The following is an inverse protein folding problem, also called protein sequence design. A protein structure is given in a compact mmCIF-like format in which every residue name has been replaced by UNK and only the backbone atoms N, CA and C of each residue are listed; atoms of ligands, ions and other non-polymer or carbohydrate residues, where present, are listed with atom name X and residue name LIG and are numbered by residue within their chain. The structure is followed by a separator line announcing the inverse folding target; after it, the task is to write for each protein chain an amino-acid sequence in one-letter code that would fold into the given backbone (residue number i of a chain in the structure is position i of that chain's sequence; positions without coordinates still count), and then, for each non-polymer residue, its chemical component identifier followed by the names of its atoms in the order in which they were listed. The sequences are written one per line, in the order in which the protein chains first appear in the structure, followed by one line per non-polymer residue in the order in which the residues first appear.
data_IF_324786250937
#
_entry.id   IF_324786250937
#
_cell.length_a   1.000
_cell.length_b   1.000
_cell.length_c   1.000
_cell.angle_alpha   90.00
_cell.angle_beta   90.00
_cell.angle_gamma   90.00
#
_symmetry.space_group_name_H-M   'P 1'
#
loop_
_entity.id
_entity.type
_entity.pdbx_description
1 polymer ?
#
# COMPACT_ATOMS: atom_id res chain seq x y z
N UNK A 1 14.37 -9.91 -3.48
CA UNK A 1 14.21 -8.87 -3.19
C UNK A 1 14.13 -8.02 -2.53
N UNK A 2 12.36 -8.25 -1.77
CA UNK A 2 11.80 -7.20 -1.01
C UNK A 2 13.26 -7.51 0.73
N UNK A 3 13.03 -8.57 0.41
CA UNK A 3 14.02 -9.02 2.09
C UNK A 3 15.14 -7.99 1.93
N UNK A 4 16.08 -8.26 0.85
CA UNK A 4 16.73 -7.90 0.38
C UNK A 4 16.92 -6.02 0.71
N UNK A 5 16.13 -5.85 0.30
CA UNK A 5 15.73 -4.34 0.50
C UNK A 5 16.11 -3.93 1.95
N UNK A 6 14.69 -4.59 2.40
CA UNK A 6 14.98 -4.33 3.60
C UNK A 6 15.88 -4.45 4.72
N UNK A 7 17.24 -5.17 4.32
CA UNK A 7 18.15 -5.47 5.38
C UNK A 7 19.18 -4.28 4.88
N UNK A 8 19.09 -3.87 3.01
CA UNK A 8 19.91 -2.40 3.10
C UNK A 8 19.38 -1.24 3.65
N UNK A 9 17.95 -1.21 3.62
CA UNK A 9 17.51 0.07 4.04
C UNK A 9 17.46 0.29 5.83
N UNK A 10 17.71 -0.88 6.61
CA UNK A 10 17.86 -0.99 8.03
C UNK A 10 19.56 -0.49 8.30
N UNK A 11 20.32 -0.55 7.24
CA UNK A 11 21.50 0.10 7.29
C UNK A 11 21.89 1.19 7.09
N UNK A 12 21.31 1.51 5.93
CA UNK A 12 21.62 2.67 5.18
C UNK A 12 20.68 3.34 5.39
N UNK A 13 19.11 3.60 5.82
CA UNK A 13 18.15 4.14 5.76
C UNK A 13 17.74 5.06 7.41
N UNK A 14 17.14 6.02 7.75
CA UNK A 14 16.27 6.26 9.00
C UNK A 14 15.57 5.49 9.26
N UNK A 15 14.32 5.37 7.88
CA UNK A 15 13.18 4.90 8.07
C UNK A 15 12.85 4.31 6.57
N UNK A 16 12.00 3.13 6.81
CA UNK A 16 11.18 2.37 5.76
C UNK A 16 10.12 2.35 5.68
N UNK A 17 9.25 3.37 4.40
CA UNK A 17 7.95 3.21 4.74
C UNK A 17 7.44 1.89 3.91
N UNK A 18 6.89 0.48 4.29
CA UNK A 18 5.95 0.37 3.10
C UNK A 18 4.74 0.50 2.86
N UNK A 19 4.34 1.05 1.37
CA UNK A 19 2.92 1.50 1.30
C UNK A 19 1.93 0.31 1.22
N UNK A 20 1.99 -0.75 1.69
CA UNK A 20 0.79 -1.37 1.54
C UNK A 20 0.82 -2.66 0.56
N UNK A 21 0.00 -3.47 0.29
CA UNK A 21 -0.06 -4.83 -0.28
C UNK A 21 2.01 -5.62 -0.03
N UNK A 22 2.01 -5.64 0.75
CA UNK A 22 3.27 -7.04 0.93
C UNK A 22 2.60 -8.46 0.94
N UNK A 23 1.71 -8.22 1.60
CA UNK A 23 1.03 -9.70 1.75
C UNK A 23 -0.27 -9.83 0.94
N UNK A 24 -0.61 -11.31 0.12
CA UNK A 24 -1.60 -11.12 -0.13
C UNK A 24 -2.80 -11.81 0.06
N UNK A 25 -3.11 -11.18 1.34
CA UNK A 25 -4.54 -11.89 2.38
C UNK A 25 -5.65 -12.00 1.39
N UNK A 26 -5.96 -11.65 0.74
CA UNK A 26 -7.02 -11.62 -0.29
C UNK A 26 -6.88 -13.23 -0.99
N UNK A 27 -6.02 -13.91 -1.24
CA UNK A 27 -5.57 -15.32 -1.60
C UNK A 27 -5.03 -16.09 -0.95
N UNK A 28 -4.74 -15.35 0.20
CA UNK A 28 -3.51 -16.40 0.77
C UNK A 28 -4.35 -16.49 2.33
N UNK A 29 -4.29 -17.33 3.22
CA UNK A 29 -4.61 -16.86 4.66
C UNK A 29 -3.03 -17.00 5.79
N UNK A 30 -3.11 -15.74 6.04
CA UNK A 30 -1.64 -15.24 7.23
C UNK A 30 -0.86 -16.64 7.68
N UNK A 31 -1.72 -17.98 8.11
CA UNK A 31 -0.87 -19.13 8.18
C UNK A 31 0.11 -19.93 7.40
N UNK A 32 -0.49 -19.04 5.91
CA UNK A 32 0.14 -19.98 4.67
C UNK A 32 1.40 -18.89 4.45
N UNK A 33 1.17 -17.34 4.54
CA UNK A 33 2.46 -16.28 4.55
C UNK A 33 3.28 -17.13 5.66
N UNK A 34 2.55 -16.68 6.60
CA UNK A 34 3.98 -16.88 7.81
C UNK A 34 4.51 -18.15 7.42
N UNK A 35 4.17 -19.40 7.17
CA UNK A 35 5.07 -20.97 6.40
C UNK A 35 5.73 -20.48 5.70
N UNK A 36 5.46 -19.80 4.46
CA UNK A 36 6.19 -19.48 3.17
C UNK A 36 7.28 -18.74 2.96
N UNK A 37 6.67 -17.37 3.94
CA UNK A 37 7.41 -16.30 4.13
C UNK A 37 8.04 -15.93 5.42
N UNK A 38 8.45 -16.61 6.19
CA UNK A 38 9.03 -16.52 7.49
C UNK A 38 9.95 -15.72 8.03
N UNK A 39 10.64 -15.45 6.83
CA UNK A 39 12.13 -14.84 7.38
C UNK A 39 11.52 -12.89 6.80
N UNK A 40 10.84 -13.03 5.94
CA UNK A 40 10.04 -11.82 5.52
C UNK A 40 9.10 -10.99 6.94
N UNK A 41 8.33 -12.13 7.32
CA UNK A 41 7.46 -11.27 8.25
C UNK A 41 8.45 -11.74 9.20
N UNK A 42 9.15 -12.03 9.94
CA UNK A 42 10.41 -11.71 10.85
C UNK A 42 10.76 -10.25 10.82
N UNK A 43 11.77 -10.20 9.67
CA UNK A 43 12.11 -9.25 9.25
C UNK A 43 11.36 -7.74 9.69
N UNK A 44 9.74 -7.65 8.92
CA UNK A 44 9.54 -6.66 8.68
C UNK A 44 8.51 -6.71 10.48
N UNK A 45 8.24 -7.60 11.19
CA UNK A 45 7.89 -7.13 12.19
C UNK A 45 9.18 -6.54 13.11
N UNK A 46 10.46 -7.45 12.91
CA UNK A 46 11.90 -6.29 14.12
C UNK A 46 12.31 -4.91 13.83
N UNK A 47 12.28 -4.67 12.37
CA UNK A 47 12.07 -3.62 11.94
C UNK A 47 11.31 -2.68 12.34
N UNK A 48 9.61 -2.96 12.55
CA UNK A 48 8.58 -2.31 12.91
C UNK A 48 9.07 -1.92 14.40
N UNK A 49 9.22 -3.18 15.26
CA UNK A 49 9.40 -2.94 16.65
C UNK A 49 10.91 -2.38 17.07
N UNK A 50 11.46 -2.11 16.63
CA UNK A 50 12.45 -1.21 16.08
C UNK A 50 12.76 0.43 15.85
N UNK A 51 11.12 0.56 15.36
CA UNK A 51 10.59 2.06 14.59
C UNK A 51 11.56 2.39 13.42
N UNK A 52 12.18 1.35 12.99
CA UNK A 52 13.01 1.56 11.56
C UNK A 52 11.74 1.10 10.55
N UNK A 53 11.20 0.88 10.28
CA UNK A 53 10.04 0.49 9.30
C UNK A 53 8.40 1.18 9.88
N UNK A 54 8.07 1.83 9.26
CA UNK A 54 6.07 2.38 9.28
C UNK A 54 5.75 1.33 8.10
N UNK A 55 4.67 0.49 8.38
CA UNK A 55 4.23 -0.31 7.26
C UNK A 55 2.59 0.82 7.10
N UNK A 56 2.16 0.65 6.19
CA UNK A 56 0.49 1.02 6.09
C UNK A 56 0.20 0.19 5.11
N UNK A 57 -1.01 -0.14 5.25
CA UNK A 57 -1.86 -1.26 4.69
C UNK A 57 -2.68 -0.84 3.57
N UNK A 58 -2.40 -2.14 2.90
CA UNK A 58 -3.60 -1.62 1.36
C UNK A 58 -5.03 -3.00 1.37
N UNK A 59 -5.60 -2.97 0.61
CA UNK A 59 -6.39 -3.61 0.21
C UNK A 59 -6.13 -4.87 0.02
N UNK A 60 -5.21 -5.44 -0.13
CA UNK A 60 -4.99 -7.20 -0.28
C UNK A 60 -4.33 -7.12 1.39
N UNK A 61 -3.60 -6.35 2.39
CA UNK A 61 -2.98 -6.97 3.90
C UNK A 61 -4.04 -6.20 4.70
N UNK A 62 -5.17 -5.82 4.23
CA UNK A 62 -5.95 -4.60 4.82
C UNK A 62 -6.16 -5.51 6.94
N UNK A 63 -6.56 -6.81 6.73
CA UNK A 63 -6.85 -7.68 8.17
C UNK A 63 -5.67 -7.41 8.90
N UNK A 64 -4.33 -6.74 8.49
CA UNK A 64 -2.97 -6.42 9.48
C UNK A 64 -3.69 -5.23 10.23
N UNK A 65 -4.24 -4.19 9.73
CA UNK A 65 -4.61 -3.20 10.98
C UNK A 65 -5.29 -3.62 11.88
N UNK A 66 -5.78 -4.96 12.38
CA UNK A 66 -6.30 -5.33 13.48
C UNK A 66 -4.81 -6.41 13.85
N UNK A 67 -4.52 -7.09 13.48
CA UNK A 67 -3.39 -8.14 13.61
C UNK A 67 -2.13 -7.22 13.87
N UNK A 68 -1.53 -6.37 13.49
CA UNK A 68 0.01 -5.82 14.20
C UNK A 68 -0.45 -3.96 14.12
N UNK A 69 -1.26 -3.95 14.03
CA UNK A 69 -1.83 -2.30 14.44
C UNK A 69 -1.45 -1.24 13.45
N UNK A 70 -1.49 -1.48 12.30
CA UNK A 70 -1.05 -0.78 10.65
C UNK A 70 -2.12 0.25 10.68
N UNK A 71 -1.56 1.62 10.07
CA UNK A 71 -2.24 2.71 9.88
C UNK A 71 -2.40 2.41 8.23
N UNK A 72 -3.49 3.09 8.33
CA UNK A 72 -4.30 3.46 6.51
C UNK A 72 -3.52 4.64 5.95
N UNK A 73 -2.77 5.84 6.71
CA UNK A 73 -1.85 6.73 6.46
C UNK A 73 -1.11 7.17 7.47
N UNK A 74 0.69 7.73 7.31
CA UNK A 74 1.23 7.97 7.81
C UNK A 74 1.59 9.71 7.35
N UNK A 75 1.73 10.21 7.63
CA UNK A 75 2.70 11.87 7.93
C UNK A 75 3.79 11.26 8.24
N UNK A 76 4.87 11.61 7.68
CA UNK A 76 6.80 12.01 7.63
C UNK A 76 6.83 12.85 8.69
N UNK A 77 7.38 12.68 9.82
CA UNK A 77 7.59 13.43 10.98
C UNK A 77 8.55 14.56 10.06
N UNK A 78 7.86 15.88 10.91
CA UNK A 78 8.97 17.33 10.40
C UNK A 78 9.17 17.59 8.77
N UNK A 79 8.35 16.67 8.27
CA UNK A 79 7.13 16.62 6.97
C UNK A 79 6.16 17.55 6.46
N UNK A 80 6.22 17.43 5.32
CA UNK A 80 4.80 17.78 4.57
C UNK A 80 4.75 16.90 3.69
N UNK A 81 4.98 16.03 3.98
CA UNK A 81 4.52 14.57 3.37
C UNK A 81 4.05 13.25 3.82
N UNK A 82 2.44 13.39 3.07
CA UNK A 82 2.03 12.12 4.15
C UNK A 82 1.70 11.03 2.98
N UNK A 83 2.19 9.75 3.53
CA UNK A 83 2.27 8.33 2.52
C UNK A 83 0.90 7.85 2.78
N UNK A 84 0.36 7.07 1.86
CA UNK A 84 -0.99 6.08 2.36
C UNK A 84 -0.69 4.73 1.22
N UNK A 85 -1.50 4.05 1.42
CA UNK A 85 -1.62 2.64 0.14
C UNK A 85 -1.99 3.17 -1.67
N UNK A 86 -3.25 4.00 -1.33
CA UNK A 86 -3.77 3.85 -2.87
C UNK A 86 -4.93 3.49 -3.29
N UNK A 87 -5.41 2.52 -2.88
CA UNK A 87 -6.57 1.93 -2.64
C UNK A 87 -7.78 2.95 -2.14
N UNK A 88 -7.38 3.62 -2.04
CA UNK A 88 -8.39 4.89 -1.67
C UNK A 88 -9.22 5.59 -2.76
N UNK A 89 -8.34 5.39 -3.89
CA UNK A 89 -8.48 5.96 -5.50
C UNK A 89 -9.25 4.75 -6.11
N UNK A 90 -9.30 4.17 -5.55
CA UNK A 90 -10.01 2.83 -6.62
C UNK A 90 -11.55 3.38 -7.00
N UNK A 91 -11.96 4.26 -6.45
CA UNK A 91 -13.41 4.45 -7.18
C UNK A 91 -13.57 5.46 -7.50
N UNK A 92 -12.37 5.92 -8.23
CA UNK A 92 -11.78 6.62 -9.57
C UNK A 92 -11.78 5.93 -10.10
N UNK A 93 -10.71 4.96 -10.23
CA UNK A 93 -9.97 3.83 -11.22
C UNK A 93 -10.99 2.45 -11.89
N UNK A 94 -11.27 2.03 -10.67
CA UNK A 94 -12.21 0.76 -10.72
C UNK A 94 -13.59 1.16 -11.14
N UNK A 95 -14.40 0.54 -12.13
CA UNK A 95 -15.60 0.65 -12.67
C UNK A 95 -16.53 -0.53 -11.33
N UNK A 96 -18.03 0.45 -11.83
CA UNK A 96 -18.72 -0.12 -10.32
C UNK A 96 -19.00 -1.42 -10.34
N UNK A 97 -18.95 -2.30 -11.87
CA UNK A 97 -18.51 -3.95 -12.04
C UNK A 97 -17.94 -4.30 -11.53
N UNK A 98 -16.64 -4.04 -11.44
CA UNK A 98 -14.89 -4.55 -11.14
C UNK A 98 -15.37 -4.74 -9.46
N UNK A 99 -15.97 -4.26 -8.87
CA UNK A 99 -15.81 -3.73 -7.57
C UNK A 99 -16.87 -4.58 -6.81
N UNK A 100 -17.78 -4.89 -7.71
CA UNK A 100 -19.00 -5.99 -7.84
C UNK A 100 -18.53 -7.10 -7.34
N UNK A 101 -16.89 -7.56 -8.78
CA UNK A 101 -16.31 -8.26 -8.98
C UNK A 101 -15.82 -8.90 -7.26
N UNK A 102 -15.22 -8.01 -7.03
CA UNK A 102 -14.17 -7.90 -5.96
C UNK A 102 -14.69 -8.26 -4.95
N UNK A 103 -16.50 -7.66 -4.41
CA UNK A 103 -16.73 -7.73 -3.17
C UNK A 103 -17.44 -9.20 -3.52
N UNK A 104 -17.36 -10.05 -4.67
CA UNK A 104 -18.20 -11.02 -4.76
C UNK A 104 -17.16 -12.29 -4.92
N UNK A 105 -15.59 -12.22 -4.72
CA UNK A 105 -14.51 -13.02 -3.98
C UNK A 105 -14.60 -12.73 -2.81
N UNK A 106 -14.07 -11.75 -2.55
CA UNK A 106 -14.69 -11.26 -0.74
C UNK A 106 -15.34 -12.47 0.03
N UNK A 107 -16.66 -12.30 -0.61
CA UNK A 107 -18.46 -12.90 -0.15
C UNK A 107 -17.58 -14.31 -0.19
N UNK A 108 -17.17 -14.93 -1.63
CA UNK A 108 -17.26 -16.46 -2.29
C UNK A 108 -15.79 -17.16 -0.65
N UNK A 109 -14.54 -16.25 -0.42
CA UNK A 109 -13.76 -16.52 0.26
C UNK A 109 -14.39 -16.81 1.75
N UNK A 110 -15.05 -15.74 2.31
CA UNK A 110 -16.03 -15.88 3.56
C UNK A 110 -16.50 -17.46 3.21
N UNK A 111 -17.45 -17.34 2.64
CA UNK A 111 -18.45 -18.72 2.13
C UNK A 111 -17.44 -19.80 2.53
N UNK A 112 -16.20 -20.07 1.68
CA UNK A 112 -15.62 -21.02 1.71
C UNK A 112 -15.09 -21.89 3.17
N UNK A 113 -14.57 -20.12 3.62
CA UNK A 113 -14.33 -20.30 5.28
C UNK A 113 -15.77 -20.79 6.03
N UNK A 114 -16.98 -20.50 6.37
CA UNK A 114 -17.58 -21.32 6.68
C UNK A 114 -18.32 -22.36 6.26
N UNK A 115 -18.06 -22.71 4.81
CA UNK A 115 -18.37 -24.53 4.30
C UNK A 115 -17.19 -24.88 3.61
N UNK A 116 -16.88 -26.50 4.97
CA UNK A 116 -15.79 -27.36 4.80
C UNK A 116 -15.68 -27.63 3.61
N UNK A 117 -14.62 -27.17 2.49
CA UNK A 117 -13.79 -28.13 1.49
C UNK A 117 -14.60 -28.50 0.40
N UNK A 118 -16.12 -28.66 0.56
CA UNK A 118 -16.78 -29.20 -0.60
C UNK A 118 -17.38 -28.43 -1.84
N UNK A 119 -17.38 -27.23 -1.41
CA UNK A 119 -17.32 -26.46 -2.32
C UNK A 119 -16.54 -25.73 -3.28
N UNK A 120 -15.56 -26.57 -3.38
CA UNK A 120 -14.05 -26.18 -3.77
C UNK A 120 -14.19 -25.97 -5.38
N UNK A 121 -14.96 -25.87 -6.13
CA UNK A 121 -14.99 -25.96 -7.65
C UNK A 121 -16.32 -25.13 -8.00
N UNK A 122 -16.29 -23.99 -8.13
CA UNK A 122 -16.41 -23.14 -9.11
C UNK A 122 -16.84 -21.57 -8.80
N UNK A 123 -16.38 -20.90 -8.08
CA UNK A 123 -16.78 -19.89 -7.29
C UNK A 123 -15.51 -18.99 -8.16
N UNK A 124 -14.23 -19.31 -7.88
CA UNK A 124 -13.32 -18.70 -8.16
C UNK A 124 -13.03 -18.76 -9.89
N UNK A 125 -13.63 -19.60 -10.57
CA UNK A 125 -14.17 -19.69 -12.13
C UNK A 125 -15.22 -18.54 -12.31
N UNK A 126 -16.40 -18.74 -11.45
CA UNK A 126 -17.19 -17.59 -11.27
C UNK A 126 -16.86 -16.43 -11.22
N UNK A 127 -15.90 -15.54 -10.51
CA UNK A 127 -15.29 -14.63 -10.42
C UNK A 127 -14.62 -14.27 -11.68
N UNK A 128 -13.61 -14.88 -12.21
CA UNK A 128 -13.12 -15.03 -13.37
C UNK A 128 -13.75 -14.76 -14.79
N UNK A 129 -14.92 -15.15 -14.63
CA UNK A 129 -16.18 -15.57 -15.66
C UNK A 129 -16.70 -14.05 -16.04
N UNK A 130 -17.33 -13.54 -14.34
CA UNK A 130 -17.70 -12.55 -14.11
C UNK A 130 -17.54 -11.36 -14.11
N UNK A 131 -15.55 -10.87 -13.94
CA UNK A 131 -15.52 -9.78 -13.21
C UNK A 131 -13.88 -9.75 -14.55
N UNK A 132 -13.14 -10.51 -14.72
CA UNK A 132 -11.69 -10.38 -14.63
C UNK A 132 -10.66 -10.33 -16.03
N UNK A 133 -11.04 -10.73 -16.98
CA UNK A 133 -10.53 -11.35 -18.34
C UNK A 133 -10.65 -10.37 -19.42
N UNK A 134 -11.61 -9.39 -19.50
CA UNK A 134 -12.33 -8.42 -20.68
C UNK A 134 -12.47 -7.21 -20.44
N UNK A 135 -12.06 -6.66 -18.98
CA UNK A 135 -11.78 -5.40 -18.43
C UNK A 135 -10.64 -4.94 -18.83
N UNK A 136 -10.77 -3.71 -19.71
CA UNK A 136 -9.04 -3.12 -19.46
C UNK A 136 -8.52 -3.05 -18.28
N UNK A 137 -7.53 -3.14 -17.64
CA UNK A 137 -6.36 -2.51 -16.62
C UNK A 137 -6.77 -1.44 -16.28
N UNK A 138 -7.77 -1.07 -15.56
CA UNK A 138 -8.33 0.40 -15.04
C UNK A 138 -7.18 1.15 -14.72
N UNK A 139 -5.88 0.56 -14.06
CA UNK A 139 -4.81 1.27 -13.80
C UNK A 139 -4.26 1.87 -15.14
N UNK A 140 -4.44 1.47 -16.25
CA UNK A 140 -3.72 2.24 -17.23
C UNK A 140 -4.43 3.11 -18.57
N UNK A 141 -6.36 2.94 -17.95
CA UNK A 141 -7.21 4.20 -18.09
C UNK A 141 -7.55 4.99 -17.45
N UNK A 142 -7.08 4.86 -16.29
CA UNK A 142 -7.46 6.05 -14.98
C UNK A 142 -6.59 7.44 -15.47
N UNK A 143 -7.61 8.32 -15.65
CA UNK A 143 -7.64 9.76 -16.51
C UNK A 143 -6.62 10.09 -14.67
N UNK A 144 -5.28 10.82 -15.20
CA UNK A 144 -4.29 11.22 -14.54
C UNK A 144 -4.95 12.41 -14.06
N UNK A 145 -5.37 13.61 -14.19
CA UNK A 145 -6.46 14.74 -13.85
C UNK A 145 -7.15 14.44 -13.20
N UNK A 146 -8.20 13.21 -12.94
CA UNK A 146 -9.05 13.12 -11.55
C UNK A 146 -8.31 12.70 -10.52
N UNK A 147 -7.92 11.21 -10.95
CA UNK A 147 -6.51 10.86 -10.18
C UNK A 147 -5.77 11.77 -9.08
N UNK A 148 -5.28 13.28 -10.07
CA UNK A 148 -4.85 14.12 -9.30
C UNK A 148 -5.40 14.89 -8.45
N UNK A 149 -6.53 15.30 -8.87
CA UNK A 149 -7.57 16.11 -8.03
C UNK A 149 -8.14 15.31 -6.80
N UNK A 150 -8.24 13.95 -6.83
CA UNK A 150 -8.57 13.27 -5.58
C UNK A 150 -7.31 13.63 -5.03
N UNK A 151 -6.24 13.40 -5.18
CA UNK A 151 -5.07 13.29 -4.40
C UNK A 151 -4.79 14.82 -3.96
N UNK A 152 -4.89 16.24 -4.75
CA UNK A 152 -5.10 17.01 -4.31
C UNK A 152 -5.88 17.24 -2.67
N UNK A 153 -7.07 16.59 -2.88
CA UNK A 153 -8.49 16.85 -1.58
C UNK A 153 -7.78 16.13 -0.54
N UNK A 154 -6.99 14.66 -1.09
CA UNK A 154 -6.80 14.41 0.44
C UNK A 154 -5.67 15.32 1.12
N UNK A 155 -4.89 15.61 0.49
CA UNK A 155 -3.65 16.65 0.56
C UNK A 155 -3.99 17.74 1.44
N UNK A 156 -5.42 18.48 0.99
CA UNK A 156 -6.17 19.73 1.33
C UNK A 156 -6.72 19.34 3.01
N UNK A 157 -7.52 18.14 2.64
CA UNK A 157 -7.63 17.54 4.09
C UNK A 157 -6.97 17.28 5.27
N UNK A 158 -5.65 17.97 4.98
CA UNK A 158 -4.14 17.16 6.44
C UNK A 158 -3.74 18.34 6.58
N UNK A 159 -3.90 18.81 7.56
CA UNK A 159 -2.84 20.19 8.02
C UNK A 159 -1.23 19.86 7.71
N UNK A 160 -1.20 20.52 7.02
CA UNK A 160 0.64 20.95 7.24
C UNK A 160 1.33 20.17 6.32
N UNK A 161 0.28 19.28 5.38
CA UNK A 161 0.79 18.30 4.53
C UNK A 161 0.49 19.22 2.76
N UNK A 162 1.47 18.97 2.14
CA UNK A 162 1.66 19.51 0.70
C UNK A 162 1.72 18.42 -0.60
N UNK A 163 2.42 17.27 0.15
CA UNK A 163 2.87 15.65 -0.56
C UNK A 163 2.42 14.97 -0.50
N UNK A 164 1.73 14.36 -1.42
CA UNK A 164 1.36 12.74 -1.26
C UNK A 164 2.36 11.80 -2.23
N UNK A 165 2.85 11.02 -1.22
CA UNK A 165 3.04 9.22 -2.01
C UNK A 165 2.12 8.22 -1.70
N UNK A 166 1.87 7.46 -2.75
CA UNK A 166 1.54 6.30 -2.97
C UNK A 166 1.75 5.38 -3.58
N UNK A 167 1.57 4.00 -3.42
CA UNK A 167 1.03 2.57 -3.74
C UNK A 167 0.71 2.44 -5.03
N UNK A 168 -0.25 1.54 -4.99
CA UNK A 168 -0.91 0.46 -5.71
C UNK A 168 -1.33 0.33 -6.89
N UNK A 169 -1.11 1.76 -7.62
CA UNK A 169 -1.06 2.24 -9.19
C UNK A 169 -0.03 1.17 -9.88
N UNK A 170 1.08 0.48 -10.13
CA UNK A 170 1.63 -0.05 -10.71
C UNK A 170 2.70 0.16 -11.64
N UNK A 171 2.45 1.73 -11.40
CA UNK A 171 3.19 2.71 -12.39
C UNK A 171 3.68 3.21 -11.64
N UNK A 172 5.15 3.37 -11.05
CA UNK A 172 5.79 4.81 -10.43
C UNK A 172 5.75 5.88 -11.60
N UNK A 173 5.64 7.15 -10.39
CA UNK A 173 5.40 8.64 -11.18
C UNK A 173 5.95 9.29 -10.39
N UNK A 174 6.49 10.20 -10.50
CA UNK A 174 7.34 11.65 -9.34
C UNK A 174 6.82 12.32 -10.11
N UNK A 175 5.66 12.59 -10.87
CA UNK A 175 5.17 14.12 -11.25
C UNK A 175 5.72 15.13 -11.16
N UNK A 176 4.89 16.56 -10.74
CA UNK A 176 5.20 17.65 -10.22
C UNK A 176 5.98 18.18 -8.78
N UNK A 177 6.41 16.83 -8.35
CA UNK A 177 6.97 16.72 -6.84
C UNK A 177 5.51 16.35 -5.80
N UNK A 178 4.31 17.12 -6.37
CA UNK A 178 3.37 16.95 -5.24
C UNK A 178 2.28 15.63 -5.01
N UNK A 179 2.53 15.11 -5.86
CA UNK A 179 1.68 13.44 -5.78
C UNK A 179 2.42 12.76 -6.38
N UNK A 180 3.49 11.89 -5.83
CA UNK A 180 4.39 10.08 -5.78
C UNK A 180 3.73 9.07 -5.79
N UNK A 181 4.25 7.93 -7.01
CA UNK A 181 4.06 7.08 -6.87
C UNK A 181 5.16 5.81 -6.42
N UNK A 182 4.96 5.24 -5.50
CA UNK A 182 6.60 4.43 -5.64
C UNK A 182 5.99 3.30 -6.22
N UNK A 183 5.03 2.74 -6.80
CA UNK A 183 4.96 1.52 -8.05
C UNK A 183 4.74 0.28 -7.56
N UNK A 184 4.93 -0.59 -8.08
CA UNK A 184 5.17 -2.00 -7.32
C UNK A 184 6.15 -2.70 -8.00
N UNK A 185 6.58 -3.21 -6.37
CA UNK A 185 7.98 -4.31 -6.46
C UNK A 185 8.10 -5.29 -7.63
N UNK A 186 6.79 -5.88 -7.62
CA UNK A 186 6.86 -7.35 -8.17
C UNK A 186 7.01 -7.10 -9.81
N UNK A 187 6.73 -6.27 -10.42
CA UNK A 187 6.36 -5.50 -11.57
C UNK A 187 7.83 -4.81 -12.37
N UNK A 188 8.42 -4.83 -11.25
CA UNK A 188 9.77 -3.70 -12.00
C UNK A 188 10.03 -2.34 -12.52
N UNK A 189 8.76 -2.13 -12.25
CA UNK A 189 7.98 -0.54 -12.65
C UNK A 189 8.82 0.69 -11.76
N UNK A 190 9.02 0.28 -10.32
CA UNK A 190 9.90 0.78 -9.35
C UNK A 190 10.04 0.32 -8.65
N UNK A 191 11.57 -0.19 -7.33
CA UNK A 191 11.52 -0.43 -6.70
C UNK A 191 11.31 0.32 -4.84
N UNK A 192 11.63 1.68 -5.38
CA UNK A 192 11.41 2.26 -3.76
C UNK A 192 11.26 3.79 -4.35
N UNK A 193 10.79 4.55 -3.68
CA UNK A 193 11.06 6.37 -3.86
C UNK A 193 12.44 6.53 -2.63
N UNK A 194 13.11 7.22 -2.87
CA UNK A 194 14.04 7.80 -2.06
C UNK A 194 13.38 9.52 -1.79
N UNK A 195 13.67 9.45 -0.65
CA UNK A 195 13.46 11.25 0.47
C UNK A 195 14.28 11.77 0.67
N UNK A 196 14.94 12.24 0.56
CA UNK A 196 16.51 13.02 0.92
C UNK A 196 15.78 14.01 2.06
N UNK A 197 15.76 14.16 3.18
CA UNK A 197 14.87 15.67 4.10
C UNK A 197 16.59 15.76 4.20
N UNK A 198 17.05 17.39 4.00
CA UNK A 198 17.97 18.14 4.70
C UNK A 198 16.87 18.99 6.07
N UNK A 199 17.33 17.96 7.12
CA UNK A 199 16.86 18.12 8.19
C UNK A 199 17.65 19.07 9.29
N UNK A 200 18.73 19.44 8.52
CA UNK A 200 19.68 20.59 9.29
C UNK A 200 19.09 21.75 9.85
N UNK A 201 18.21 22.48 9.46
CA UNK A 201 17.35 23.47 9.78
C UNK A 201 16.73 23.48 11.02
N UNK A 202 16.39 22.08 11.23
CA UNK A 202 15.74 22.39 12.41
C UNK A 202 16.62 22.20 13.92
N UNK A 203 17.68 21.85 13.25
CA UNK A 203 19.06 22.70 14.64
C UNK A 203 19.00 23.97 15.29
N UNK A 204 18.79 24.48 14.15
CA UNK A 204 18.42 26.16 14.43
C UNK A 204 16.90 26.57 14.89
N UNK A 205 16.06 26.11 15.21
CA UNK A 205 14.30 26.15 15.30
C UNK A 205 14.25 25.90 17.05
N UNK A 206 15.08 24.98 17.92
CA UNK A 206 14.87 24.46 18.88
C UNK A 206 16.08 25.52 19.87
N UNK A 207 16.85 26.00 19.28
CA UNK A 207 17.90 26.80 20.18
C UNK A 207 17.11 28.27 20.27
N UNK A 208 16.08 28.89 19.93
CA UNK A 208 15.95 30.23 19.50
C UNK A 208 13.80 30.81 20.36
N UNK A 209 14.27 30.83 21.37
CA UNK A 209 13.44 31.71 22.15
C UNK A 209 11.71 31.64 22.77
N UNK A 210 10.83 31.91 23.47
CA UNK A 210 11.75 32.52 24.89
C UNK A 210 11.66 31.37 25.88
#
# INVERSE_FOLDING_TARGET
MLLEFLRWGEKDLDEIILAGDIFDLVKDKMTYIRRDNPRLVKKVRELMDKGKLTYIYGNHDEDMKYLWGLKQRYIIPETDVVVLHGHQFDWVIKPPIRRLGEAAVRFAAIIEDLCWKSFSWNMSTLAYVVGARKLPDPTKECDRDIYYNESQEIIRSISGVNRLVHGHTHRAHKGDGIVMNCGCSTWGFSDYLYIEGDYSELKKMKEGFP
#
